data_IF_355349087707
#
_entry.id   IF_355349087707
#
_cell.length_a   1.000
_cell.length_b   1.000
_cell.length_c   1.000
_cell.angle_alpha   90.00
_cell.angle_beta   90.00
_cell.angle_gamma   90.00
#
_symmetry.space_group_name_H-M   'P 1'
#
loop_
_entity.id
_entity.type
_entity.pdbx_description
1 polymer ?
#
# COMPACT_ATOMS: atom_id res chain seq x y z
N UNK A 1 -25.32 -19.42 -3.27
CA UNK A 1 -24.85 -19.20 -1.51
C UNK A 1 -23.47 -18.07 -1.90
N UNK A 2 -24.04 -17.14 -0.95
CA UNK A 2 -23.38 -15.60 -0.99
C UNK A 2 -22.33 -15.81 -0.47
N UNK A 3 -20.91 -15.97 -1.22
CA UNK A 3 -19.40 -15.93 -0.76
C UNK A 3 -19.30 -14.78 0.72
N UNK A 4 -18.56 -15.37 1.78
CA UNK A 4 -18.45 -14.72 2.89
C UNK A 4 -17.94 -13.52 2.65
N UNK A 5 -18.36 -11.90 3.15
CA UNK A 5 -17.46 -11.07 3.59
C UNK A 5 -16.59 -10.93 4.84
N UNK A 6 -16.22 -9.76 4.93
CA UNK A 6 -14.98 -9.20 6.19
C UNK A 6 -15.84 -8.78 7.23
N UNK A 7 -17.38 -8.46 6.70
CA UNK A 7 -18.45 -8.61 8.08
C UNK A 7 -18.40 -9.48 8.29
N UNK A 8 -18.48 -10.65 7.83
CA UNK A 8 -18.96 -12.22 8.33
C UNK A 8 -18.09 -12.74 9.08
N UNK A 9 -16.34 -12.53 8.51
CA UNK A 9 -15.41 -12.78 8.90
C UNK A 9 -15.19 -12.20 10.70
N UNK A 10 -15.18 -11.26 10.68
CA UNK A 10 -15.39 -10.06 11.71
C UNK A 10 -16.72 -10.27 13.25
N UNK A 11 -17.14 -10.54 12.70
CA UNK A 11 -18.71 -11.24 13.29
C UNK A 11 -18.64 -12.52 13.61
N UNK A 12 -17.99 -13.30 12.95
CA UNK A 12 -17.91 -15.14 13.79
C UNK A 12 -16.52 -14.65 14.78
N UNK A 13 -15.29 -14.42 14.30
CA UNK A 13 -13.68 -14.56 15.05
C UNK A 13 -13.76 -13.31 15.94
N UNK A 14 -14.17 -12.35 15.93
CA UNK A 14 -13.65 -10.78 16.39
C UNK A 14 -13.76 -11.23 17.73
N UNK A 15 -15.46 -12.00 18.67
CA UNK A 15 -15.36 -11.71 19.80
C UNK A 15 -14.29 -13.07 20.48
N UNK A 16 -13.63 -14.14 20.05
CA UNK A 16 -12.74 -15.08 19.96
C UNK A 16 -11.35 -14.67 20.21
N UNK A 17 -11.69 -13.46 19.39
CA UNK A 17 -9.77 -12.45 19.38
C UNK A 17 -9.98 -11.78 20.61
N UNK A 18 -11.11 -10.94 21.21
CA UNK A 18 -10.79 -10.59 21.97
C UNK A 18 -10.64 -11.11 23.71
N UNK A 19 -10.94 -12.28 23.61
CA UNK A 19 -10.72 -13.24 24.63
C UNK A 19 -9.04 -13.39 24.84
N UNK A 20 -8.37 -13.06 23.56
CA UNK A 20 -6.65 -13.27 23.90
C UNK A 20 -6.06 -12.36 24.00
N UNK A 21 -6.68 -11.21 22.98
CA UNK A 21 -5.89 -10.00 22.12
C UNK A 21 -6.29 -8.66 22.85
N UNK A 22 -5.74 -7.86 23.48
CA UNK A 22 -6.22 -6.17 23.13
C UNK A 22 -5.66 -5.41 22.31
N UNK A 23 -6.80 -4.96 21.37
CA UNK A 23 -6.57 -4.60 19.85
C UNK A 23 -6.18 -3.12 20.29
N UNK A 24 -5.59 -2.10 20.33
CA UNK A 24 -5.11 -0.97 20.13
C UNK A 24 -6.81 0.15 19.76
N UNK A 25 -7.00 1.33 20.23
CA UNK A 25 -7.97 1.96 20.65
C UNK A 25 -8.33 2.51 18.63
N UNK A 26 -7.61 2.25 18.38
CA UNK A 26 -7.48 2.68 16.51
C UNK A 26 -8.17 1.23 15.91
N UNK A 27 -7.22 0.01 15.95
CA UNK A 27 -7.96 -1.32 15.90
C UNK A 27 -9.16 -1.49 16.10
N UNK A 28 -9.72 -1.19 17.19
CA UNK A 28 -11.27 -1.35 17.79
C UNK A 28 -12.22 -0.53 17.23
N UNK A 29 -11.74 0.50 16.99
CA UNK A 29 -12.54 1.61 16.12
C UNK A 29 -12.86 0.80 14.86
N UNK A 30 -11.99 0.31 14.05
CA UNK A 30 -12.04 0.04 13.05
C UNK A 30 -13.36 -1.62 12.82
N UNK A 31 -12.64 -2.58 13.92
CA UNK A 31 -12.90 -3.39 14.05
C UNK A 31 -14.97 -3.31 14.10
N UNK A 32 -14.92 -2.13 14.95
CA UNK A 32 -16.70 -2.06 15.27
C UNK A 32 -16.99 -1.03 13.97
N UNK A 33 -16.38 -0.54 13.13
CA UNK A 33 -16.58 0.31 12.11
C UNK A 33 -16.86 -1.14 10.97
N UNK A 34 -16.39 -1.80 10.87
CA UNK A 34 -16.51 -2.86 10.09
C UNK A 34 -17.49 -3.86 10.45
N UNK A 35 -18.18 -4.15 11.76
CA UNK A 35 -19.23 -5.04 12.19
C UNK A 35 -20.55 -3.96 11.70
N UNK A 36 -20.26 -2.92 12.03
CA UNK A 36 -21.67 -2.13 11.92
C UNK A 36 -21.72 -1.35 11.09
N UNK A 37 -21.34 -1.58 9.77
CA UNK A 37 -21.43 -0.91 8.18
C UNK A 37 -22.25 -1.21 7.65
N UNK A 38 -23.36 -0.41 7.10
CA UNK A 38 -24.24 -0.86 6.74
C UNK A 38 -25.59 -1.67 7.52
N UNK A 39 -25.47 -1.41 8.50
CA UNK A 39 -26.22 -1.98 9.48
C UNK A 39 -27.57 -0.46 9.89
N UNK A 40 -28.12 -0.90 10.88
CA UNK A 40 -29.06 -0.14 11.82
C UNK A 40 -28.20 0.95 12.66
N UNK A 41 -27.34 0.81 13.06
CA UNK A 41 -25.99 0.94 13.91
C UNK A 41 -25.87 2.77 13.60
N UNK A 42 -26.08 3.04 12.44
CA UNK A 42 -25.28 4.28 11.35
C UNK A 42 -26.57 4.88 11.16
N UNK A 43 -27.75 4.75 11.58
CA UNK A 43 -29.43 5.36 10.94
C UNK A 43 -29.49 4.58 8.91
N UNK A 44 -30.44 4.79 8.91
CA UNK A 44 -30.83 4.53 7.27
C UNK A 44 -31.61 5.88 6.50
N UNK A 45 -31.62 5.69 5.15
CA UNK A 45 -32.51 6.87 4.57
C UNK A 45 -33.47 5.67 3.84
N UNK A 46 -34.69 6.10 4.40
CA UNK A 46 -35.99 5.11 3.46
C UNK A 46 -36.46 6.46 2.31
N UNK A 47 -36.83 5.39 1.33
CA UNK A 47 -37.28 5.57 0.17
C UNK A 47 -38.41 5.39 -0.43
N UNK A 48 -39.34 5.96 -1.04
CA UNK A 48 -41.08 4.78 -0.78
C UNK A 48 -41.13 5.54 -2.58
N UNK A 49 -41.41 4.23 -3.36
CA UNK A 49 -41.95 4.42 -4.81
C UNK A 49 -43.30 5.37 -5.04
N UNK A 50 -43.16 6.10 -5.19
CA UNK A 50 -44.64 7.14 -5.50
C UNK A 50 -45.27 6.15 -6.32
N UNK A 51 -45.51 5.43 -7.25
CA UNK A 51 -46.32 5.36 -8.09
C UNK A 51 -46.78 3.66 -7.61
N UNK A 52 -45.42 2.92 -7.16
CA UNK A 52 -46.47 1.15 -6.62
C UNK A 52 -46.24 1.47 -4.56
N UNK A 53 -45.78 2.36 -4.17
CA UNK A 53 -45.22 2.42 -2.53
C UNK A 53 -44.48 1.88 -2.01
N UNK A 54 -43.66 0.77 -2.63
CA UNK A 54 -42.76 0.01 -2.67
C UNK A 54 -41.25 0.57 -2.07
N UNK A 55 -41.36 0.12 -0.74
CA UNK A 55 -40.44 0.67 0.08
C UNK A 55 -39.04 0.39 0.55
N UNK A 56 -37.76 1.12 0.50
CA UNK A 56 -36.15 0.55 -0.11
C UNK A 56 -35.64 0.88 1.19
N UNK A 57 -34.95 0.26 1.61
CA UNK A 57 -34.26 1.07 3.13
C UNK A 57 -32.80 0.99 2.84
N UNK A 58 -32.08 1.84 2.70
CA UNK A 58 -30.46 2.27 2.39
C UNK A 58 -29.83 2.39 3.48
N UNK A 59 -29.12 0.88 4.25
CA UNK A 59 -28.20 1.58 5.22
C UNK A 59 -27.29 2.41 5.35
N UNK A 60 -26.80 3.32 6.04
CA UNK A 60 -25.69 4.16 6.49
C UNK A 60 -24.20 3.22 6.57
N UNK A 61 -23.36 4.05 5.59
CA UNK A 61 -21.91 3.49 5.33
C UNK A 61 -21.05 4.05 6.85
N UNK A 62 -19.65 3.46 7.27
CA UNK A 62 -19.20 3.38 8.16
C UNK A 62 -17.87 4.55 7.76
N UNK A 63 -18.19 4.67 6.62
CA UNK A 63 -17.25 5.73 5.37
C UNK A 63 -15.35 5.52 6.27
N UNK A 64 -15.51 4.24 6.48
CA UNK A 64 -13.97 4.10 7.49
C UNK A 64 -12.88 3.56 6.46
N UNK A 65 -11.64 3.88 6.02
CA UNK A 65 -11.05 3.56 4.96
C UNK A 65 -10.31 2.54 5.15
N UNK A 66 -10.35 1.65 6.46
CA UNK A 66 -9.96 0.05 6.18
C UNK A 66 -11.64 -1.02 5.99
N UNK A 67 -12.46 -0.20 5.89
CA UNK A 67 -13.48 -0.62 5.46
C UNK A 67 -13.90 -1.33 4.09
N UNK A 68 -13.92 -2.86 3.62
CA UNK A 68 -14.00 -3.21 2.47
C UNK A 68 -15.44 -2.95 1.33
N UNK A 69 -16.53 -2.79 2.01
CA UNK A 69 -17.86 -2.11 1.55
C UNK A 69 -17.96 -0.79 1.62
N UNK A 70 -17.08 -0.01 2.39
CA UNK A 70 -17.17 1.67 1.86
C UNK A 70 -16.08 2.17 1.01
N UNK A 71 -14.89 1.25 0.99
CA UNK A 71 -14.25 0.85 -0.08
C UNK A 71 -14.43 0.74 -1.81
N UNK A 72 -15.33 -0.07 -1.98
CA UNK A 72 -15.94 -0.75 -2.73
C UNK A 72 -15.57 0.44 -4.23
N UNK A 73 -16.49 1.20 -3.75
CA UNK A 73 -16.86 1.92 -5.15
C UNK A 73 -15.64 3.38 -5.16
N UNK A 74 -14.36 3.66 -4.27
CA UNK A 74 -13.55 4.48 -3.84
C UNK A 74 -12.33 3.50 -5.27
N UNK A 75 -12.76 2.36 -4.63
CA UNK A 75 -11.44 1.35 -5.50
C UNK A 75 -11.72 1.21 -6.48
N UNK A 76 -12.88 1.15 -7.30
CA UNK A 76 -13.53 1.17 -8.81
C UNK A 76 -13.14 2.55 -9.59
N UNK A 77 -13.63 3.39 -8.63
CA UNK A 77 -13.14 4.78 -9.55
C UNK A 77 -12.16 5.46 -9.50
N UNK A 78 -11.27 4.84 -9.02
CA UNK A 78 -9.55 5.16 -8.60
C UNK A 78 -9.13 4.31 -9.97
N UNK A 79 -9.72 2.78 -10.02
CA UNK A 79 -9.18 1.75 -11.14
C UNK A 79 -9.59 2.20 -12.52
N UNK A 80 -10.34 3.08 -12.78
CA UNK A 80 -11.39 3.56 -13.72
C UNK A 80 -10.50 4.77 -14.35
N UNK A 81 -10.27 5.79 -13.44
CA UNK A 81 -9.05 6.80 -13.46
C UNK A 81 -7.81 6.46 -13.89
N UNK A 82 -7.31 5.32 -13.14
CA UNK A 82 -5.64 4.86 -14.07
C UNK A 82 -5.53 4.25 -15.05
N UNK A 83 -7.01 3.57 -15.29
CA UNK A 83 -7.05 2.75 -17.05
C UNK A 83 -6.76 3.87 -17.92
N UNK A 84 -7.37 5.24 -17.99
CA UNK A 84 -7.41 6.25 -18.37
C UNK A 84 -5.63 6.54 -19.38
N UNK A 85 -5.15 6.69 -17.96
CA UNK A 85 -3.79 7.15 -17.59
C UNK A 85 -2.87 5.85 -18.18
N UNK A 86 -3.21 4.60 -18.87
CA UNK A 86 -2.35 3.80 -18.71
C UNK A 86 -1.50 3.64 -20.39
N UNK A 87 -0.26 3.53 -20.79
CA UNK A 87 0.13 3.99 -21.98
C UNK A 87 -0.04 2.64 -23.17
N UNK A 88 0.15 2.62 -24.01
CA UNK A 88 0.47 1.15 -24.71
C UNK A 88 2.06 1.00 -24.70
N UNK A 89 2.37 0.94 -23.93
CA UNK A 89 4.17 0.31 -23.43
C UNK A 89 4.10 -0.71 -22.54
N UNK A 90 5.30 -1.86 -22.33
CA UNK A 90 4.98 -2.92 -21.21
C UNK A 90 5.14 -1.86 -19.42
N UNK A 91 4.92 -2.62 -18.80
CA UNK A 91 4.91 -2.51 -17.35
C UNK A 91 5.66 -3.92 -16.87
N UNK A 92 6.12 -3.48 -15.47
CA UNK A 92 7.13 -4.47 -15.08
C UNK A 92 6.96 -4.59 -13.63
N UNK A 93 6.40 -5.51 -13.31
CA UNK A 93 6.24 -5.36 -11.28
C UNK A 93 7.84 -5.63 -10.88
N UNK A 94 7.89 -4.83 -9.97
CA UNK A 94 8.89 -4.65 -8.92
C UNK A 94 9.20 -4.95 -7.91
N UNK A 95 9.59 -5.61 -6.33
CA UNK A 95 9.20 -5.73 -5.44
C UNK A 95 10.99 -5.17 -4.62
N UNK A 96 10.40 -4.20 -3.77
CA UNK A 96 11.76 -3.66 -3.07
C UNK A 96 11.34 -4.60 -1.35
N UNK A 97 12.47 -5.07 -0.85
CA UNK A 97 12.06 -5.90 0.44
C UNK A 97 13.33 -5.36 1.26
N UNK A 98 13.31 -5.29 2.68
CA UNK A 98 14.55 -5.19 3.50
C UNK A 98 14.15 -6.79 4.02
N UNK A 99 15.48 -7.04 4.75
CA UNK A 99 15.73 -7.94 5.56
C UNK A 99 14.65 -7.88 7.02
N UNK A 100 13.88 -9.26 7.25
CA UNK A 100 13.40 -9.13 8.25
C UNK A 100 13.98 -8.71 10.11
N UNK A 101 15.14 -9.28 10.00
CA UNK A 101 16.11 -8.58 10.85
C UNK A 101 15.96 -7.15 10.98
N UNK A 102 15.43 -6.31 10.16
CA UNK A 102 14.79 -5.04 10.33
C UNK A 102 13.51 -4.76 11.11
N UNK A 103 12.75 -5.35 11.06
CA UNK A 103 11.34 -5.21 11.29
C UNK A 103 11.25 -4.66 12.68
N UNK A 104 11.57 -4.77 14.04
CA UNK A 104 11.61 -4.44 15.10
C UNK A 104 11.61 -3.11 15.15
N UNK A 105 12.99 -2.23 14.18
CA UNK A 105 13.31 -0.98 14.16
C UNK A 105 11.89 -0.25 13.67
N UNK A 106 12.09 -1.06 12.21
CA UNK A 106 10.96 -0.27 11.35
C UNK A 106 9.70 0.25 11.69
N UNK A 107 9.24 -1.03 13.22
CA UNK A 107 7.85 -1.21 13.38
C UNK A 107 7.90 -0.41 14.57
N UNK A 108 9.00 -0.11 15.21
CA UNK A 108 9.07 1.29 16.57
C UNK A 108 9.29 2.85 15.65
N UNK A 109 9.54 2.65 14.44
CA UNK A 109 10.07 4.08 13.40
C UNK A 109 9.36 4.25 12.08
N UNK A 110 7.99 3.51 11.88
CA UNK A 110 7.11 3.58 11.20
C UNK A 110 7.07 4.36 9.98
N UNK A 111 6.94 5.92 10.14
CA UNK A 111 6.34 7.02 9.25
C UNK A 111 7.62 6.83 8.64
N UNK A 112 9.26 7.22 9.73
CA UNK A 112 10.60 7.34 9.41
C UNK A 112 11.07 5.93 8.41
N UNK A 113 10.92 5.14 8.49
CA UNK A 113 11.38 3.98 8.03
C UNK A 113 10.74 3.81 6.72
N UNK A 114 9.72 3.98 6.37
CA UNK A 114 8.22 4.01 5.05
C UNK A 114 9.13 4.73 4.27
N UNK A 115 9.12 6.19 4.93
CA UNK A 115 9.45 7.56 3.81
C UNK A 115 11.20 7.06 3.18
N UNK A 116 12.38 6.25 3.96
CA UNK A 116 13.27 5.85 3.33
C UNK A 116 13.26 4.72 2.77
N UNK A 117 12.07 3.67 2.86
CA UNK A 117 12.06 2.77 1.98
C UNK A 117 11.92 3.17 0.77
N UNK A 118 10.76 4.28 0.88
CA UNK A 118 10.15 4.55 -0.70
C UNK A 118 11.44 5.68 -1.25
N UNK A 119 11.99 6.43 -0.62
CA UNK A 119 13.01 7.30 -0.97
C UNK A 119 14.53 6.31 -1.75
N UNK A 120 14.55 5.23 -1.13
CA UNK A 120 15.66 4.43 -1.57
C UNK A 120 15.54 3.61 -2.98
N UNK A 121 13.75 3.56 -2.77
CA UNK A 121 13.54 2.32 -3.62
C UNK A 121 13.28 3.35 -5.22
N UNK A 122 13.02 4.65 -4.87
CA UNK A 122 12.38 6.00 -6.30
C UNK A 122 13.60 6.42 -6.60
N UNK A 123 14.24 6.19 -5.49
CA UNK A 123 16.12 6.82 -6.05
C UNK A 123 16.98 5.70 -7.05
N UNK A 124 16.76 4.51 -6.52
CA UNK A 124 17.23 3.08 -7.41
C UNK A 124 16.76 3.25 -8.54
N UNK A 125 15.54 3.72 -8.78
CA UNK A 125 14.83 3.25 -10.30
C UNK A 125 15.28 4.66 -10.91
N UNK A 126 15.28 5.94 -10.84
CA UNK A 126 15.56 7.11 -11.70
C UNK A 126 16.81 6.89 -11.48
N UNK A 127 17.77 6.61 -10.82
CA UNK A 127 19.72 6.50 -11.03
C UNK A 127 19.80 5.40 -12.22
N UNK A 128 19.09 4.51 -12.14
CA UNK A 128 19.23 3.07 -12.88
C UNK A 128 18.63 3.37 -14.33
N UNK A 129 17.64 4.35 -14.58
CA UNK A 129 16.97 4.69 -15.64
C UNK A 129 17.66 5.49 -16.24
N UNK A 130 17.87 6.38 -15.70
CA UNK A 130 18.61 7.57 -16.44
C UNK A 130 19.91 7.27 -16.41
N UNK A 131 20.86 6.42 -16.40
CA UNK A 131 22.08 5.40 -17.10
C UNK A 131 21.57 5.53 -18.55
N UNK A 132 22.15 6.07 -19.07
CA UNK A 132 22.62 5.34 -20.76
C UNK A 132 22.55 3.83 -20.99
N UNK A 133 23.30 3.07 -19.99
CA UNK A 133 23.88 1.71 -20.00
C UNK A 133 22.76 0.91 -20.49
N UNK A 134 21.53 1.62 -19.62
CA UNK A 134 19.91 0.68 -19.45
C UNK A 134 19.47 1.38 -20.20
N UNK A 135 18.56 2.19 -19.85
CA UNK A 135 17.68 3.12 -20.75
C UNK A 135 18.21 4.80 -21.02
N UNK A 136 18.63 5.15 -20.02
CA UNK A 136 18.79 6.64 -20.60
C UNK A 136 17.55 7.47 -20.60
N UNK A 137 16.30 7.48 -19.97
CA UNK A 137 15.27 7.87 -20.07
C UNK A 137 14.46 8.13 -18.57
N UNK A 138 13.77 9.40 -18.57
CA UNK A 138 13.21 9.27 -17.35
C UNK A 138 11.84 8.51 -16.85
N UNK A 139 11.56 7.55 -16.69
CA UNK A 139 10.43 6.37 -16.62
C UNK A 139 9.57 6.82 -15.62
N UNK A 140 7.92 6.68 -15.75
CA UNK A 140 7.24 6.40 -14.79
C UNK A 140 6.86 5.17 -13.97
N UNK A 141 6.67 5.63 -12.79
CA UNK A 141 6.40 4.20 -11.87
C UNK A 141 5.15 4.79 -10.73
N UNK A 142 4.50 3.87 -10.17
CA UNK A 142 3.98 3.64 -9.10
C UNK A 142 4.48 2.84 -7.87
N UNK A 143 4.83 3.54 -6.92
CA UNK A 143 5.54 2.68 -5.65
C UNK A 143 4.28 2.79 -4.85
N UNK A 144 3.75 1.23 -4.18
CA UNK A 144 2.80 0.97 -3.11
C UNK A 144 3.21 0.24 -1.80
N UNK A 145 2.97 0.84 -1.19
CA UNK A 145 4.16 0.36 0.37
C UNK A 145 2.72 -0.81 0.87
N UNK A 146 3.31 -2.28 1.37
CA UNK A 146 2.34 -3.24 1.69
C UNK A 146 3.52 -3.61 2.96
N UNK A 147 2.51 -3.52 4.46
CA UNK A 147 3.18 -3.53 5.45
C UNK A 147 3.37 -5.09 6.24
N UNK A 148 2.38 -5.89 5.17
CA UNK A 148 2.48 -7.72 5.63
C UNK A 148 2.73 -8.44 4.49
N UNK A 149 3.41 -9.73 4.87
CA UNK A 149 3.54 -10.60 3.66
C UNK A 149 2.39 -11.45 3.73
N UNK A 150 2.61 -13.18 3.20
CA UNK A 150 1.61 -13.73 2.83
C UNK A 150 0.58 -14.35 3.92
N UNK A 151 1.42 -14.75 5.05
CA UNK A 151 1.11 -15.23 6.37
C UNK A 151 0.70 -13.98 7.25
N UNK A 152 0.16 -12.67 7.28
CA UNK A 152 -0.38 -11.71 7.78
C UNK A 152 0.61 -11.10 8.62
N UNK A 153 1.99 -11.58 8.63
CA UNK A 153 3.40 -11.05 9.51
C UNK A 153 3.52 -9.50 9.11
N UNK A 154 4.14 -9.10 9.82
CA UNK A 154 4.87 -7.83 9.93
C UNK A 154 6.09 -7.47 8.50
N UNK A 155 5.60 -7.12 7.66
CA UNK A 155 7.01 -7.46 6.55
C UNK A 155 6.52 -5.77 5.36
N UNK A 156 7.38 -5.03 5.65
CA UNK A 156 7.26 -3.88 4.81
C UNK A 156 7.92 -3.94 3.74
N UNK A 157 7.26 -3.99 2.47
CA UNK A 157 7.88 -3.95 0.86
C UNK A 157 7.09 -2.91 -0.17
N UNK A 158 7.79 -2.45 -1.14
CA UNK A 158 7.35 -1.27 -1.82
C UNK A 158 7.06 -2.36 -3.16
N UNK A 159 5.76 -2.55 -3.60
CA UNK A 159 5.34 -2.78 -4.81
C UNK A 159 5.58 -1.94 -5.62
N UNK A 160 6.41 -1.61 -6.75
CA UNK A 160 6.10 -0.62 -7.61
C UNK A 160 5.94 -1.20 -9.03
N UNK A 161 5.07 -0.49 -9.87
CA UNK A 161 4.50 -0.86 -11.46
C UNK A 161 5.96 -0.02 -12.08
N UNK A 162 6.37 -0.60 -12.61
CA UNK A 162 7.62 0.29 -14.10
C UNK A 162 6.90 0.44 -15.10
N UNK A 163 7.16 1.51 -15.52
CA UNK A 163 7.00 1.64 -17.27
C UNK A 163 8.15 1.10 -17.78
N UNK A 164 7.50 0.27 -18.84
CA UNK A 164 9.35 -0.14 -19.79
C UNK A 164 9.17 0.70 -20.84
N UNK A 165 9.23 2.19 -20.66
CA UNK A 165 9.76 3.55 -21.30
C UNK A 165 9.65 4.65 -20.58
N UNK A 166 10.12 5.64 -21.49
CA UNK A 166 10.17 6.72 -20.66
C UNK A 166 10.82 7.70 -21.79
N UNK A 167 11.26 9.24 -21.36
CA UNK A 167 11.68 10.54 -21.79
C UNK A 167 13.05 11.03 -21.71
N UNK A 168 13.86 10.54 -22.98
CA UNK A 168 14.67 11.47 -22.78
C UNK A 168 14.92 12.68 -22.44
N UNK A 169 16.24 13.34 -22.23
CA UNK A 169 16.50 14.90 -22.17
C UNK A 169 15.96 15.74 -23.06
N UNK A 170 15.70 14.96 -24.20
CA UNK A 170 15.30 15.67 -25.61
C UNK A 170 13.46 15.58 -26.00
N UNK A 171 13.11 14.97 -24.78
CA UNK A 171 11.18 14.35 -24.78
C UNK A 171 11.40 13.69 -26.10
N UNK A 172 12.10 13.13 -26.16
CA UNK A 172 11.74 12.02 -26.93
C UNK A 172 11.42 10.45 -26.53
N UNK A 173 10.82 9.99 -26.93
CA UNK A 173 10.24 8.62 -26.30
C UNK A 173 11.21 7.42 -26.52
N UNK A 174 11.86 6.66 -25.37
CA UNK A 174 12.65 5.85 -25.48
C UNK A 174 11.76 4.36 -24.99
N UNK A 175 11.79 3.36 -25.16
CA UNK A 175 11.95 1.96 -24.70
C UNK A 175 12.81 0.93 -24.83
N UNK A 176 13.03 -0.24 -24.56
CA UNK A 176 13.70 -1.53 -24.62
C UNK A 176 12.80 -2.66 -25.47
N UNK A 177 11.82 -2.19 -26.04
CA UNK A 177 10.63 -3.26 -26.05
C UNK A 177 9.64 -3.99 -25.18
N UNK A 178 9.40 -5.26 -25.12
CA UNK A 178 8.88 -6.21 -23.85
C UNK A 178 10.00 -6.73 -23.39
N UNK A 179 11.35 -6.73 -23.29
CA UNK A 179 12.41 -7.20 -22.68
C UNK A 179 12.81 -5.91 -20.67
N UNK A 180 12.88 -7.01 -19.98
CA UNK A 180 13.23 -5.77 -18.58
C UNK A 180 14.70 -5.53 -19.13
N UNK A 181 14.86 -3.98 -18.84
CA UNK A 181 16.24 -3.84 -19.46
C UNK A 181 16.71 -3.39 -18.03
N UNK A 182 16.29 -3.68 -16.74
CA UNK A 182 17.67 -3.72 -15.40
C UNK A 182 18.27 -5.10 -15.24
N UNK A 183 19.32 -4.76 -14.86
CA UNK A 183 19.62 -5.83 -14.13
C UNK A 183 19.32 -6.14 -12.95
N UNK A 184 18.62 -7.18 -12.24
CA UNK A 184 18.12 -7.43 -10.45
C UNK A 184 19.12 -7.19 -9.62
N UNK A 185 20.51 -7.65 -10.26
CA UNK A 185 21.51 -7.80 -9.30
C UNK A 185 22.21 -6.04 -9.45
N UNK A 186 21.54 -4.98 -10.12
CA UNK A 186 22.00 -4.03 -10.06
C UNK A 186 20.87 -3.13 -9.59
N UNK A 187 19.73 -3.44 -9.67
CA UNK A 187 18.46 -2.62 -8.37
C UNK A 187 19.13 -2.84 -7.43
N UNK A 188 19.23 -4.31 -6.63
CA UNK A 188 19.63 -5.14 -5.52
C UNK A 188 20.93 -4.14 -4.60
N UNK A 189 21.72 -4.15 -5.54
CA UNK A 189 22.71 -3.53 -5.26
C UNK A 189 22.74 -2.16 -5.17
N UNK A 190 22.30 -1.32 -5.96
CA UNK A 190 22.36 -0.03 -5.82
C UNK A 190 21.61 0.47 -4.59
N UNK A 191 19.62 -0.39 -4.19
CA UNK A 191 18.73 -0.13 -3.50
C UNK A 191 19.24 -0.50 -2.10
N UNK A 192 20.05 -1.73 -1.88
CA UNK A 192 20.81 -1.86 -0.39
C UNK A 192 21.60 -0.69 -0.20
N UNK A 193 22.36 -0.08 -1.39
CA UNK A 193 23.43 0.83 -1.12
C UNK A 193 22.67 1.88 -0.08
N UNK A 194 21.71 2.72 -0.96
CA UNK A 194 21.17 4.09 -0.71
C UNK A 194 20.49 3.48 0.70
N UNK A 195 19.36 2.65 0.89
CA UNK A 195 18.89 2.40 2.23
C UNK A 195 19.83 2.06 3.42
N UNK A 196 21.09 1.65 3.27
CA UNK A 196 21.75 1.26 4.38
C UNK A 196 22.31 2.87 4.54
N UNK A 197 22.38 3.28 3.70
CA UNK A 197 23.36 4.56 3.98
C UNK A 197 22.23 6.00 4.76
N UNK A 198 21.03 5.63 3.97
CA UNK A 198 20.23 6.25 5.19
C UNK A 198 19.59 6.17 6.50
N UNK A 199 19.91 5.17 6.28
CA UNK A 199 19.67 4.08 7.77
C UNK A 199 20.92 4.24 9.01
N UNK A 200 22.14 4.21 8.65
CA UNK A 200 23.58 4.99 8.91
C UNK A 200 23.45 6.21 9.35
N UNK A 201 22.54 7.24 8.23
CA UNK A 201 22.35 8.69 8.44
C UNK A 201 21.17 9.24 9.79
N UNK A 202 20.20 8.22 10.09
CA UNK A 202 19.30 8.31 10.47
C UNK A 202 19.63 7.71 12.54
N UNK A 203 20.46 7.04 12.15
CA UNK A 203 21.11 6.34 13.69
C UNK A 203 21.84 6.81 13.48
N UNK A 204 22.93 7.82 13.29
CA UNK A 204 24.48 8.56 13.85
C UNK A 204 23.71 10.14 13.73
N UNK A 205 22.35 10.48 13.55
CA UNK A 205 21.72 11.58 13.87
C UNK A 205 20.52 11.39 15.39
N UNK A 206 20.65 10.40 15.17
CA UNK A 206 20.00 9.66 17.39
C UNK A 206 18.29 9.95 16.31
N UNK A 207 17.81 9.82 15.48
CA UNK A 207 16.37 9.99 14.70
C UNK A 207 15.55 8.96 15.11
N UNK A 208 16.54 7.75 15.38
CA UNK A 208 15.72 6.40 15.85
C UNK A 208 15.61 6.34 16.83
N UNK A 209 13.93 5.59 17.73
CA UNK A 209 13.86 5.29 18.54
C UNK A 209 14.09 3.92 18.61
N UNK A 210 15.16 3.54 19.91
CA UNK A 210 15.92 2.16 20.50
C UNK A 210 14.32 1.70 21.16
N UNK A 211 14.32 0.42 21.27
CA UNK A 211 13.65 -0.76 21.98
C UNK A 211 13.54 -0.28 23.33
N UNK A 212 14.31 0.39 23.45
CA UNK A 212 14.63 0.31 25.47
C UNK A 212 13.64 2.13 25.80
N UNK A 213 12.74 2.68 24.78
CA UNK A 213 11.99 3.84 25.26
C UNK A 213 10.50 3.37 24.97
N UNK A 214 10.44 2.37 25.26
CA UNK A 214 8.78 1.89 25.38
C UNK A 214 8.56 1.05 26.89
N UNK A 215 9.30 1.67 27.89
CA UNK A 215 9.12 1.55 29.39
C UNK A 215 8.91 3.02 30.23
N UNK A 216 7.78 3.52 30.23
CA UNK A 216 7.22 4.47 30.54
C UNK A 216 5.62 4.54 30.46
#
# INVERSE_FOLDING_TARGET
MNKPTVQDIFRCFYPAYLEKYSPSPEQAKVARNILNCKTGAYGANVSVCEDCGAVQIHYNSCCNRCCPMCQAVPKEMWMDARREDVLDAPYFHLVFTVPDILNPIIYNNQKLLYDTLYHAASATISELTADPKHLGAAVGYICILHTWGSEMNFHPHIHTILLGGGLTSKNEWKDNGTEFFLPIWAISKVFRGKYMDELKNLWNTNQLRSEEHTSE
#
